data_IF_616377461816
#
_entry.id   IF_616377461816
#
_cell.length_a   1.000
_cell.length_b   1.000
_cell.length_c   1.000
_cell.angle_alpha   90.00
_cell.angle_beta   90.00
_cell.angle_gamma   90.00
#
_symmetry.space_group_name_H-M   'P 1'
#
loop_
_entity.id
_entity.type
_entity.pdbx_description
1 polymer ?
#
# COMPACT_ATOMS: atom_id res chain seq x y z
N UNK A 1 -8.54 8.05 -10.00
CA UNK A 1 -7.41 7.50 -10.23
C UNK A 1 -7.17 5.75 -10.54
N UNK A 2 -6.34 5.47 -10.66
CA UNK A 2 -6.10 3.81 -10.94
C UNK A 2 -4.96 3.26 -9.91
N UNK A 3 -4.61 2.02 -9.46
CA UNK A 3 -3.74 1.48 -8.81
C UNK A 3 -2.65 1.73 -9.92
N UNK A 4 -2.50 1.32 -11.10
CA UNK A 4 -1.05 1.32 -11.53
C UNK A 4 -0.34 2.61 -11.50
N UNK A 5 -1.57 3.88 -11.58
CA UNK A 5 -0.67 5.37 -11.29
C UNK A 5 -0.33 5.55 -10.23
N UNK A 6 -1.14 4.68 -8.85
CA UNK A 6 -0.75 5.18 -7.30
C UNK A 6 0.80 4.42 -7.54
N UNK A 7 1.08 3.43 -7.97
CA UNK A 7 2.59 2.16 -7.68
C UNK A 7 3.13 3.49 -8.52
N UNK A 8 2.98 4.19 -9.53
CA UNK A 8 4.35 4.88 -10.56
C UNK A 8 4.23 6.10 -9.08
N UNK A 9 3.73 6.59 -9.08
CA UNK A 9 3.60 7.65 -8.24
C UNK A 9 4.20 7.47 -6.95
N UNK A 10 3.93 6.36 -5.76
CA UNK A 10 4.67 5.57 -4.69
C UNK A 10 6.12 5.34 -5.30
N UNK A 11 6.55 5.05 -6.05
CA UNK A 11 8.10 4.68 -7.06
C UNK A 11 8.56 5.58 -6.89
N UNK A 12 8.22 6.68 -7.31
CA UNK A 12 8.78 8.16 -7.05
C UNK A 12 9.00 8.68 -6.17
N UNK A 13 8.35 8.78 -5.03
CA UNK A 13 7.69 9.31 -3.98
C UNK A 13 8.77 8.30 -2.93
N UNK A 14 8.74 7.16 -2.92
CA UNK A 14 10.16 6.25 -2.49
C UNK A 14 11.54 6.30 -2.51
N UNK A 15 11.62 6.76 -3.99
CA UNK A 15 13.29 7.28 -4.32
C UNK A 15 13.42 8.23 -3.30
N UNK A 16 12.58 9.35 -3.18
CA UNK A 16 12.77 10.52 -2.11
C UNK A 16 12.98 10.34 -0.65
N UNK A 17 12.67 9.41 -0.38
CA UNK A 17 12.56 8.61 1.15
C UNK A 17 10.63 8.54 1.45
N UNK A 18 9.67 8.63 0.54
CA UNK A 18 8.71 8.73 1.72
C UNK A 18 8.37 7.10 1.82
N UNK A 19 8.03 6.77 3.13
CA UNK A 19 7.11 5.84 3.67
C UNK A 19 6.13 5.22 2.85
N UNK A 20 5.51 4.12 2.33
CA UNK A 20 4.30 3.82 1.90
C UNK A 20 3.28 4.63 3.29
N UNK A 21 3.30 3.90 4.47
CA UNK A 21 2.25 5.17 5.32
C UNK A 21 2.05 6.58 5.09
N UNK A 22 3.49 7.75 4.79
CA UNK A 22 2.87 8.54 4.44
C UNK A 22 3.20 9.11 3.28
N UNK A 23 2.71 8.06 2.36
CA UNK A 23 1.93 8.56 0.69
C UNK A 23 0.93 8.28 1.06
N UNK A 24 0.34 7.13 1.46
CA UNK A 24 -1.30 6.70 1.87
C UNK A 24 -1.89 7.85 2.54
N UNK A 25 -0.81 8.37 3.67
CA UNK A 25 -1.62 9.93 4.20
C UNK A 25 -1.64 10.80 3.16
N UNK A 26 -0.98 11.42 2.40
CA UNK A 26 -0.76 12.13 1.82
C UNK A 26 -2.30 11.86 0.60
N UNK A 27 -2.81 10.80 -0.22
CA UNK A 27 -3.42 10.42 -1.12
C UNK A 27 -4.72 10.06 -0.95
N UNK A 28 -4.61 9.57 0.41
CA UNK A 28 -6.17 9.18 1.07
C UNK A 28 -7.12 10.14 1.24
N UNK A 29 -6.83 11.51 1.82
CA UNK A 29 -7.42 12.80 1.64
C UNK A 29 -8.18 13.33 0.23
N UNK A 30 -7.43 12.63 -0.68
CA UNK A 30 -8.13 13.10 -2.14
C UNK A 30 -9.24 11.98 -2.69
N UNK A 31 -9.29 10.87 -2.26
CA UNK A 31 -10.22 9.79 -2.15
C UNK A 31 -11.56 9.87 -1.47
N UNK A 32 -12.45 10.10 -2.62
CA UNK A 32 -13.71 10.21 -2.33
C UNK A 32 -14.88 9.35 -2.75
N UNK A 33 -14.68 8.02 -4.01
CA UNK A 33 -15.36 7.32 -4.47
C UNK A 33 -14.85 5.82 -4.42
N UNK A 34 -15.85 4.71 -4.13
CA UNK A 34 -15.60 3.55 -4.40
C UNK A 34 -14.54 3.11 -5.61
N UNK A 35 -14.46 3.65 -6.47
CA UNK A 35 -12.89 3.36 -7.52
C UNK A 35 -11.91 4.11 -6.89
N UNK A 36 -12.28 5.17 -6.15
CA UNK A 36 -10.74 5.14 -5.25
C UNK A 36 -10.49 4.23 -4.39
N UNK A 37 -11.24 4.31 -3.31
CA UNK A 37 -11.44 2.88 -2.68
C UNK A 37 -10.29 1.60 -3.05
N UNK A 38 -11.28 1.42 -4.31
CA UNK A 38 -11.10 0.29 -4.68
C UNK A 38 -9.42 0.21 -5.10
N UNK A 39 -9.33 1.00 -5.56
CA UNK A 39 -7.98 1.61 -6.33
C UNK A 39 -6.85 1.87 -5.74
N UNK A 40 -7.18 1.66 -4.26
CA UNK A 40 -6.11 2.11 -3.07
C UNK A 40 -6.12 0.88 -2.70
N UNK A 41 -6.56 0.08 -2.39
CA UNK A 41 -6.70 -1.52 -1.97
C UNK A 41 -6.04 -2.55 -3.11
N UNK A 42 -6.32 -2.28 -4.61
CA UNK A 42 -5.37 -2.62 -5.11
C UNK A 42 -4.05 -2.30 -5.22
N UNK A 43 -4.02 -0.85 -5.17
CA UNK A 43 -2.07 -0.78 -5.14
C UNK A 43 -1.28 -1.45 -3.70
N UNK A 44 -2.26 -1.16 -2.64
CA UNK A 44 -1.14 -2.02 -1.24
C UNK A 44 -1.28 -3.21 -1.35
N UNK A 45 -2.26 -3.96 -1.92
CA UNK A 45 -1.95 -5.44 -2.67
C UNK A 45 -0.92 -5.80 -4.00
N UNK A 46 -0.81 -4.87 -4.36
CA UNK A 46 0.07 -5.13 -5.50
C UNK A 46 1.97 -4.56 -4.96
N UNK A 47 1.55 -3.73 -3.97
CA UNK A 47 3.09 -3.22 -2.71
C UNK A 47 3.22 -4.72 -2.30
N UNK A 48 2.36 -5.25 -1.27
CA UNK A 48 2.08 -6.46 -0.53
C UNK A 48 3.17 -7.60 -1.09
N UNK A 49 2.19 -7.98 -2.64
CA UNK A 49 2.55 -9.07 -3.30
C UNK A 49 4.99 -8.74 -3.50
N UNK A 50 5.25 -7.68 -4.05
CA UNK A 50 6.35 -7.33 -4.14
C UNK A 50 7.18 -7.58 -2.79
N UNK A 51 7.13 -6.91 -2.03
CA UNK A 51 7.85 -6.70 -0.75
C UNK A 51 7.55 -8.40 -0.12
N UNK A 52 6.85 -8.82 0.22
CA UNK A 52 6.86 -9.92 0.77
C UNK A 52 7.00 -11.48 -0.48
N UNK A 53 6.95 -11.48 -1.53
CA UNK A 53 7.65 -11.92 -3.23
C UNK A 53 9.15 -11.67 -2.58
N UNK A 54 9.68 -10.71 -2.02
CA UNK A 54 11.41 -10.18 -1.92
C UNK A 54 12.07 -10.83 -0.85
N UNK A 55 11.13 -10.48 0.11
CA UNK A 55 11.25 -11.41 1.44
C UNK A 55 11.64 -12.84 1.86
N UNK A 56 10.53 -13.75 0.67
CA UNK A 56 10.59 -15.10 0.61
C UNK A 56 11.76 -15.37 -0.09
N UNK A 57 12.26 -14.57 -1.20
CA UNK A 57 13.34 -14.86 -2.05
C UNK A 57 14.64 -14.50 -1.14
N UNK A 58 14.81 -13.78 -0.59
CA UNK A 58 16.13 -13.44 0.25
C UNK A 58 16.20 -14.28 1.78
N UNK A 59 14.84 -14.81 1.96
CA UNK A 59 14.88 -15.84 3.19
C UNK A 59 14.58 -15.35 4.85
N UNK A 60 14.39 -13.68 4.29
CA UNK A 60 13.85 -13.19 5.69
C UNK A 60 12.71 -13.97 5.90
N UNK A 61 12.25 -15.11 6.17
CA UNK A 61 10.88 -15.45 6.73
C UNK A 61 10.54 -14.90 8.19
N UNK A 62 11.34 -14.39 9.31
CA UNK A 62 11.22 -14.30 10.76
C UNK A 62 11.00 -13.00 10.62
N UNK A 63 10.83 -12.24 9.30
CA UNK A 63 9.79 -10.83 9.41
C UNK A 63 8.50 -10.90 8.37
N UNK A 64 8.20 -12.03 7.49
CA UNK A 64 7.28 -11.66 6.92
C UNK A 64 6.12 -11.82 7.18
N UNK A 65 5.58 -13.03 8.69
CA UNK A 65 4.68 -12.30 9.25
C UNK A 65 4.57 -11.25 9.96
N UNK A 66 5.38 -10.56 10.61
CA UNK A 66 5.68 -9.20 11.20
C UNK A 66 4.99 -8.00 9.87
N UNK A 67 5.18 -8.43 8.37
CA UNK A 67 4.63 -7.19 7.13
C UNK A 67 3.57 -7.70 6.63
N UNK A 68 3.05 -8.80 6.68
CA UNK A 68 1.90 -9.55 6.11
C UNK A 68 0.50 -8.96 7.61
N UNK A 69 1.11 -8.87 8.47
CA UNK A 69 0.51 -7.57 9.97
C UNK A 69 0.28 -6.61 9.30
N UNK A 70 1.27 -5.89 9.05
CA UNK A 70 1.18 -4.22 8.72
C UNK A 70 0.67 -3.93 7.10
N UNK A 71 0.80 -5.15 6.25
CA UNK A 71 -0.10 -4.72 5.08
C UNK A 71 -1.79 -4.92 5.92
N UNK A 72 -2.36 -5.32 6.54
CA UNK A 72 -3.42 -6.13 6.78
C UNK A 72 -3.87 -4.71 7.79
N UNK A 73 -3.10 -4.34 8.73
CA UNK A 73 -2.94 -2.82 8.97
C UNK A 73 -3.52 -1.78 8.19
N UNK A 74 -2.75 -1.73 6.92
CA UNK A 74 -2.54 -0.51 6.13
C UNK A 74 -3.85 -0.62 5.29
N UNK A 75 -4.60 -2.07 5.08
CA UNK A 75 -5.90 -2.53 4.32
C UNK A 75 -7.38 -1.65 5.30
N UNK A 76 -6.90 -2.23 6.59
CA UNK A 76 -8.17 -1.65 7.29
C UNK A 76 -8.23 -0.36 7.48
N UNK A 77 -6.90 0.88 7.97
CA UNK A 77 -7.30 2.06 7.78
C UNK A 77 -7.74 2.55 6.66
N UNK A 78 -7.36 2.20 5.27
CA UNK A 78 -8.16 2.23 4.17
C UNK A 78 -9.70 2.05 4.02
N UNK A 79 -10.06 1.27 4.68
CA UNK A 79 -11.45 0.83 4.56
C UNK A 79 -12.05 1.56 5.86
N UNK A 80 -11.56 1.95 6.52
CA UNK A 80 -11.65 2.57 7.73
C UNK A 80 -12.03 4.35 7.45
N UNK A 81 -10.80 4.54 6.51
CA UNK A 81 -10.88 6.25 6.28
C UNK A 81 -11.84 6.48 5.15
N UNK A 82 -12.33 5.31 4.37
CA UNK A 82 -13.45 5.42 2.81
C UNK A 82 -14.31 4.72 3.12
N UNK A 83 -15.27 5.09 4.51
CA UNK A 83 -16.47 4.07 4.82
C UNK A 83 -17.42 4.36 3.34
N UNK A 84 -17.35 3.73 2.25
CA UNK A 84 -18.47 3.90 1.24
C UNK A 84 -19.69 2.69 1.11
#
# INVERSE_FOLDING_TARGET
>A
MTANELVEQYYVAASEGTTLYAFIETVLPDCHTREDRDAMLEFVDQVERIVLGNMITHGDDDNLEEAEEEFHTIRNWIMDALPL
#
